data_IF_337515350370
#
_entry.id   IF_337515350370
#
_cell.length_a   1.000
_cell.length_b   1.000
_cell.length_c   1.000
_cell.angle_alpha   90.00
_cell.angle_beta   90.00
_cell.angle_gamma   90.00
#
_symmetry.space_group_name_H-M   'P 1'
#
loop_
_entity.id
_entity.type
_entity.pdbx_description
1 polymer ?
#
# COMPACT_ATOMS: atom_id res chain seq x y z
N UNK A 1 -3.05 -47.56 29.24
CA UNK A 1 -4.62 -46.92 29.65
C UNK A 1 -5.09 -46.17 28.87
N UNK A 2 -6.70 -46.46 28.34
CA UNK A 2 -7.34 -46.25 27.00
C UNK A 2 -8.13 -45.30 27.52
N UNK A 3 -8.53 -44.48 26.63
CA UNK A 3 -9.75 -44.21 26.07
C UNK A 3 -9.99 -43.16 25.25
N UNK A 4 -10.93 -43.35 24.07
CA UNK A 4 -11.49 -42.58 22.82
C UNK A 4 -12.45 -41.98 23.12
N UNK A 5 -12.69 -40.58 21.98
CA UNK A 5 -14.48 -40.13 21.93
C UNK A 5 -14.07 -38.91 20.80
N UNK A 6 -14.18 -39.50 20.00
CA UNK A 6 -15.22 -40.04 18.70
C UNK A 6 -16.37 -38.46 18.60
N UNK A 7 -15.92 -37.97 17.32
CA UNK A 7 -16.61 -37.61 16.85
C UNK A 7 -16.25 -38.09 14.53
N UNK A 8 -17.57 -38.40 14.68
CA UNK A 8 -17.63 -39.19 12.85
C UNK A 8 -18.79 -38.36 12.99
N UNK A 9 -18.84 -37.65 11.18
CA UNK A 9 -19.69 -37.58 10.48
C UNK A 9 -19.28 -36.30 9.80
N UNK A 10 -19.06 -36.99 8.14
CA UNK A 10 -19.51 -36.82 7.30
C UNK A 10 -20.59 -36.17 6.88
N UNK A 11 -20.38 -35.52 5.89
CA UNK A 11 -21.58 -35.49 3.97
C UNK A 11 -20.65 -34.47 3.71
N UNK A 12 -20.48 -34.34 1.67
CA UNK A 12 -21.27 -35.43 1.19
C UNK A 12 -20.31 -35.44 -0.28
N UNK A 13 -19.53 -35.58 -1.07
CA UNK A 13 -18.94 -35.64 -2.51
C UNK A 13 -19.92 -35.50 -3.09
N UNK A 14 -20.23 -34.48 -4.23
CA UNK A 14 -20.80 -34.95 -5.41
C UNK A 14 -19.78 -33.99 -6.51
N UNK A 15 -19.16 -34.63 -7.07
CA UNK A 15 -18.06 -34.40 -8.12
C UNK A 15 -19.30 -34.68 -9.59
N UNK A 16 -19.46 -33.01 -10.17
CA UNK A 16 -19.84 -33.26 -12.20
C UNK A 16 -19.17 -33.23 -12.90
N UNK A 17 -19.35 -33.32 -13.57
CA UNK A 17 -18.52 -34.12 -15.23
C UNK A 17 -18.50 -32.67 -15.79
N UNK A 18 -16.59 -32.72 -16.64
CA UNK A 18 -16.96 -32.55 -18.03
C UNK A 18 -17.71 -32.03 -18.76
N UNK A 19 -17.80 -30.99 -19.74
CA UNK A 19 -17.45 -30.82 -21.04
C UNK A 19 -16.46 -30.09 -21.54
N UNK A 20 -15.68 -31.45 -22.49
CA UNK A 20 -14.56 -30.85 -23.17
C UNK A 20 -14.93 -30.29 -24.66
N UNK A 21 -15.04 -28.70 -24.69
CA UNK A 21 -15.44 -28.71 -26.08
C UNK A 21 -14.05 -28.50 -26.97
N UNK A 22 -13.64 -29.83 -27.46
CA UNK A 22 -13.01 -30.01 -28.29
C UNK A 22 -13.22 -29.55 -29.73
N UNK A 23 -12.41 -29.15 -30.66
CA UNK A 23 -12.27 -28.18 -32.09
C UNK A 23 -11.10 -27.63 -32.06
N UNK A 24 -10.41 -27.94 -33.12
CA UNK A 24 -9.35 -27.37 -33.92
C UNK A 24 -8.27 -27.34 -34.09
N UNK A 25 -7.75 -28.32 -34.50
CA UNK A 25 -6.28 -28.35 -34.97
C UNK A 25 -5.86 -27.82 -36.41
N UNK A 26 -4.24 -26.66 -35.93
CA UNK A 26 -3.76 -25.82 -36.56
C UNK A 26 -2.32 -25.54 -36.48
N UNK A 27 -1.78 -26.54 -36.06
CA UNK A 27 -0.47 -26.01 -35.78
C UNK A 27 0.27 -24.75 -36.76
N UNK A 28 0.84 -24.11 -36.74
CA UNK A 28 2.26 -23.06 -37.23
C UNK A 28 2.50 -22.12 -36.13
N UNK A 29 3.57 -22.36 -35.55
CA UNK A 29 4.15 -21.24 -34.84
C UNK A 29 4.67 -20.38 -35.43
N UNK A 30 4.04 -18.85 -35.34
CA UNK A 30 4.95 -17.55 -35.64
C UNK A 30 4.55 -16.87 -34.10
N UNK A 31 6.00 -16.42 -34.09
CA UNK A 31 6.43 -15.54 -32.66
C UNK A 31 6.48 -14.02 -33.38
N UNK A 32 5.09 -13.63 -32.46
CA UNK A 32 4.61 -12.54 -32.60
C UNK A 32 4.18 -12.25 -31.09
N UNK A 33 4.86 -11.29 -29.87
CA UNK A 33 4.68 -10.91 -28.87
C UNK A 33 3.16 -10.58 -28.82
N UNK A 34 2.83 -11.48 -28.23
CA UNK A 34 1.24 -10.90 -27.24
C UNK A 34 1.49 -9.55 -26.58
N UNK A 35 0.76 -8.46 -27.29
CA UNK A 35 0.60 -7.42 -26.60
C UNK A 35 -0.81 -8.21 -25.60
N UNK A 36 -0.46 -8.52 -24.45
CA UNK A 36 -1.19 -8.91 -23.54
C UNK A 36 -2.46 -7.45 -23.66
N UNK A 37 -3.92 -7.56 -23.87
CA UNK A 37 -5.08 -7.00 -23.14
C UNK A 37 -4.95 -6.71 -21.89
N UNK A 38 -4.10 -5.96 -21.91
CA UNK A 38 -4.68 -5.31 -20.01
C UNK A 38 -6.01 -5.03 -20.08
N UNK A 39 -6.78 -5.62 -19.33
CA UNK A 39 -7.77 -5.93 -18.77
C UNK A 39 -8.09 -4.19 -18.22
N UNK A 40 -8.53 -3.41 -18.70
CA UNK A 40 -8.43 -1.96 -18.78
C UNK A 40 -9.63 -1.58 -17.35
N UNK A 41 -9.55 -2.14 -16.02
CA UNK A 41 -9.84 -1.59 -14.80
C UNK A 41 -9.06 -0.38 -14.46
N UNK A 42 -9.56 0.63 -13.55
CA UNK A 42 -9.03 1.58 -13.40
C UNK A 42 -7.82 1.23 -12.64
N UNK A 43 -6.75 2.40 -13.15
CA UNK A 43 -5.51 1.81 -12.29
C UNK A 43 -5.69 3.41 -11.06
N UNK A 44 -4.90 2.21 -10.33
CA UNK A 44 -4.88 3.49 -8.81
C UNK A 44 -3.99 3.23 -8.33
N UNK A 45 -3.26 4.91 -7.74
CA UNK A 45 -2.36 4.79 -6.92
C UNK A 45 -2.94 4.99 -5.35
N UNK A 46 -2.12 4.69 -4.68
CA UNK A 46 -1.91 4.54 -3.11
C UNK A 46 -0.90 5.51 -2.62
N UNK A 47 -0.54 6.71 -2.73
CA UNK A 47 0.60 7.44 -2.15
C UNK A 47 0.21 7.61 -0.53
N UNK A 48 1.16 7.88 0.21
CA UNK A 48 1.11 8.24 1.53
C UNK A 48 2.58 8.29 1.92
N UNK A 49 1.92 9.37 2.99
CA UNK A 49 3.51 10.64 3.78
C UNK A 49 3.38 9.44 5.19
N UNK A 50 4.05 9.30 5.86
CA UNK A 50 3.58 8.82 7.42
C UNK A 50 5.60 9.37 8.13
N UNK A 51 5.07 9.78 9.08
CA UNK A 51 6.10 9.92 10.07
C UNK A 51 7.03 8.79 10.44
N UNK A 52 6.40 7.72 10.88
CA UNK A 52 7.22 6.46 10.95
C UNK A 52 8.65 5.90 10.01
N UNK A 53 8.42 6.40 8.32
CA UNK A 53 9.44 6.12 7.47
C UNK A 53 10.26 7.68 7.21
N UNK A 54 10.10 8.17 7.73
CA UNK A 54 10.78 9.55 7.39
C UNK A 54 11.17 10.16 8.79
N UNK A 55 11.03 9.32 10.10
CA UNK A 55 11.69 9.99 10.84
C UNK A 55 12.76 8.89 11.91
N UNK A 56 13.78 9.78 12.40
CA UNK A 56 14.76 8.47 12.76
C UNK A 56 14.46 7.50 13.73
N UNK A 57 14.93 6.40 13.43
CA UNK A 57 14.57 5.18 14.26
C UNK A 57 14.62 4.84 15.50
N UNK A 58 14.75 5.80 16.60
CA UNK A 58 14.02 5.80 18.02
C UNK A 58 12.64 7.32 18.13
N UNK A 59 12.20 7.46 16.81
CA UNK A 59 10.67 7.88 16.47
C UNK A 59 9.72 6.72 17.76
N UNK A 60 9.60 7.12 19.04
CA UNK A 60 8.75 6.70 19.70
C UNK A 60 7.36 7.27 20.00
N UNK A 61 7.23 8.22 18.82
CA UNK A 61 5.56 8.61 18.89
C UNK A 61 5.05 7.16 18.78
N UNK A 62 4.51 6.62 19.90
CA UNK A 62 3.72 5.71 20.02
C UNK A 62 1.88 6.29 18.99
N UNK A 63 1.88 7.21 19.10
CA UNK A 63 0.58 7.79 18.33
C UNK A 63 1.03 8.30 16.96
N UNK A 64 2.03 7.83 15.94
CA UNK A 64 2.57 7.48 14.54
C UNK A 64 2.16 5.67 14.65
N UNK A 65 2.62 5.04 15.53
CA UNK A 65 2.27 3.76 14.89
C UNK A 65 0.88 3.02 15.62
N UNK A 66 1.09 1.99 15.00
CA UNK A 66 -0.30 1.00 15.31
C UNK A 66 0.19 -0.37 15.25
N UNK A 67 0.22 -1.64 16.22
CA UNK A 67 0.24 -2.51 15.83
C UNK A 67 -0.83 -3.85 14.90
N UNK A 68 -0.21 -3.71 13.70
CA UNK A 68 -1.07 -4.53 12.90
C UNK A 68 -0.74 -5.85 12.53
N UNK A 69 -1.43 -6.64 13.10
CA UNK A 69 -0.71 -8.47 13.08
C UNK A 69 0.29 -8.68 13.90
N UNK A 70 0.74 -7.76 15.14
CA UNK A 70 1.78 -7.99 15.86
C UNK A 70 3.52 -7.07 14.72
N UNK A 71 3.14 -6.41 13.98
CA UNK A 71 4.10 -5.61 13.31
C UNK A 71 3.99 -4.29 13.74
N UNK A 72 4.54 -3.24 14.04
CA UNK A 72 4.69 -1.80 14.04
C UNK A 72 4.33 -1.39 13.12
N UNK A 73 3.35 -0.60 12.59
CA UNK A 73 3.01 0.21 11.24
C UNK A 73 2.91 1.42 11.48
N UNK A 74 3.21 2.76 10.57
CA UNK A 74 2.95 3.65 10.19
C UNK A 74 1.55 3.52 10.68
N UNK A 75 0.69 4.81 11.53
CA UNK A 75 -1.08 4.89 10.54
C UNK A 75 -1.62 4.95 9.27
N UNK A 76 -0.74 5.76 9.12
CA UNK A 76 -0.74 6.14 7.49
C UNK A 76 -0.92 4.80 6.62
N UNK A 77 0.45 4.24 6.63
CA UNK A 77 0.51 3.12 6.18
C UNK A 77 -0.18 1.89 6.19
N UNK A 78 -0.42 1.38 7.69
CA UNK A 78 -1.50 0.56 8.09
C UNK A 78 -2.65 0.79 6.98
N UNK A 79 -3.66 2.60 6.71
CA UNK A 79 -4.64 2.86 6.61
C UNK A 79 -4.07 2.60 4.40
N UNK A 80 -3.24 2.70 4.32
CA UNK A 80 -2.77 2.64 2.89
C UNK A 80 -3.22 1.10 2.30
N UNK A 81 -1.86 0.01 2.87
CA UNK A 81 -2.62 -1.12 2.89
C UNK A 81 -4.10 -1.37 2.73
N UNK A 82 -4.66 -1.34 3.89
CA UNK A 82 -5.87 -1.33 3.98
C UNK A 82 -6.89 -0.93 2.73
N UNK A 83 -6.37 0.06 2.06
CA UNK A 83 -7.24 0.62 0.56
C UNK A 83 -6.60 -0.58 0.05
N UNK A 84 -5.18 -0.35 -0.40
CA UNK A 84 -4.70 -1.25 -1.10
C UNK A 84 -5.23 -2.62 -1.16
N UNK A 85 -5.44 -3.70 0.15
CA UNK A 85 -6.42 -4.86 0.29
C UNK A 85 -7.36 -4.56 -0.19
N UNK A 86 -8.61 -3.63 -0.72
CA UNK A 86 -9.60 -3.16 -0.97
C UNK A 86 -9.43 -3.02 -2.60
N UNK A 87 -8.84 -2.45 -3.32
CA UNK A 87 -8.60 -1.74 -4.25
C UNK A 87 -8.25 -2.72 -5.40
N UNK A 88 -7.12 -3.56 -5.00
CA UNK A 88 -6.01 -3.74 -5.79
C UNK A 88 -4.81 -2.98 -6.38
N UNK A 89 -5.14 -1.60 -5.48
CA UNK A 89 -3.90 -0.50 -6.25
C UNK A 89 -2.60 -0.33 -5.64
N UNK A 90 -1.72 0.57 -6.71
CA UNK A 90 -0.38 0.42 -6.38
C UNK A 90 -0.30 1.27 -4.71
N UNK A 91 0.75 0.41 -4.12
CA UNK A 91 0.92 1.31 -3.32
C UNK A 91 2.46 2.22 -3.34
N UNK A 92 2.39 3.35 -2.65
CA UNK A 92 4.02 4.34 -2.83
C UNK A 92 4.27 5.02 -1.91
N UNK A 93 5.07 4.69 -1.22
CA UNK A 93 5.57 5.45 0.21
C UNK A 93 6.02 7.07 -0.10
N UNK A 94 5.91 8.23 0.10
CA UNK A 94 6.41 9.08 -0.18
C UNK A 94 7.64 9.40 0.91
N UNK A 95 8.85 9.35 0.45
CA UNK A 95 9.77 9.27 1.55
C UNK A 95 10.56 10.79 1.41
N UNK A 96 11.09 11.90 2.06
CA UNK A 96 11.84 12.79 1.90
C UNK A 96 13.56 12.50 1.88
N UNK A 97 14.46 13.05 1.38
CA UNK A 97 15.60 12.90 1.76
C UNK A 97 16.12 13.83 3.17
N UNK A 98 15.68 14.35 3.81
CA UNK A 98 15.83 14.76 4.94
C UNK A 98 15.03 13.95 5.89
N UNK A 99 15.59 13.78 7.11
CA UNK A 99 15.13 13.04 8.10
C UNK A 99 14.18 13.67 9.10
N UNK A 100 13.18 14.07 9.06
CA UNK A 100 12.30 14.24 10.68
C UNK A 100 12.61 14.13 12.02
N UNK A 101 13.17 14.99 12.47
CA UNK A 101 13.32 15.24 14.45
C UNK A 101 12.24 13.91 14.86
N UNK A 102 12.28 12.93 15.52
CA UNK A 102 11.96 12.08 16.31
C UNK A 102 11.60 12.47 17.63
N UNK A 103 12.18 13.75 17.86
CA UNK A 103 11.63 13.88 19.29
C UNK A 103 10.44 15.24 19.00
N UNK A 104 8.96 15.10 19.84
CA UNK A 104 7.73 16.13 19.07
C UNK A 104 8.10 17.17 19.69
N UNK A 105 8.99 17.64 20.21
CA UNK A 105 9.36 19.37 20.64
C UNK A 105 10.12 19.34 19.07
N UNK A 106 11.32 18.89 18.68
CA UNK A 106 12.06 19.48 18.02
C UNK A 106 11.48 18.96 16.70
N UNK A 107 10.41 18.19 16.46
CA UNK A 107 9.54 18.22 15.49
C UNK A 107 8.42 19.20 15.01
N UNK A 108 7.91 20.14 16.35
CA UNK A 108 7.03 21.18 16.32
C UNK A 108 8.16 22.34 15.44
N UNK A 109 8.91 22.86 16.34
CA UNK A 109 9.82 23.45 15.73
C UNK A 109 10.42 23.53 14.44
N UNK A 110 10.64 22.49 13.91
CA UNK A 110 11.17 22.20 12.40
C UNK A 110 10.11 22.22 11.37
N UNK A 111 8.98 21.70 11.85
CA UNK A 111 7.50 21.97 10.96
C UNK A 111 7.51 23.70 11.27
N UNK A 112 7.33 24.27 12.01
CA UNK A 112 7.41 26.07 11.88
C UNK A 112 8.11 26.33 11.74
N UNK A 113 9.39 25.84 11.09
CA UNK A 113 10.58 26.81 10.18
C UNK A 113 10.08 26.43 9.02
N UNK A 114 10.08 24.91 8.87
CA UNK A 114 9.37 24.19 7.36
C UNK A 114 8.29 25.48 6.45
N UNK A 115 7.37 25.82 7.66
CA UNK A 115 6.45 26.42 7.06
C UNK A 115 6.75 28.25 6.81
N UNK A 116 7.51 28.31 7.81
CA UNK A 116 7.52 29.81 7.37
C UNK A 116 8.97 30.41 6.45
N UNK A 117 9.55 29.42 6.03
CA UNK A 117 10.60 29.40 5.09
C UNK A 117 9.61 28.85 3.74
N UNK A 118 8.69 28.82 3.74
CA UNK A 118 7.41 27.48 2.23
C UNK A 118 8.64 27.54 2.21
N UNK A 119 8.98 25.67 2.39
CA UNK A 119 10.15 24.89 2.36
C UNK A 119 9.25 23.75 1.80
N UNK A 120 9.18 23.32 0.92
CA UNK A 120 9.16 22.06 0.10
C UNK A 120 10.36 20.60 0.02
N UNK A 121 10.23 20.08 1.10
CA UNK A 121 11.34 19.16 0.94
C UNK A 121 11.95 18.55 -0.24
N UNK A 122 13.10 18.03 -0.21
CA UNK A 122 13.34 17.28 -1.49
C UNK A 122 13.27 15.93 -1.28
N UNK A 123 12.18 15.09 -1.94
CA UNK A 123 11.49 13.79 -2.78
C UNK A 123 12.85 13.03 -2.40
N UNK A 124 12.92 11.79 -2.16
CA UNK A 124 14.18 10.46 -2.28
C UNK A 124 13.34 9.31 -3.03
N UNK A 125 11.92 9.39 -2.90
CA UNK A 125 11.25 8.68 -3.92
C UNK A 125 10.29 9.42 -4.74
N UNK A 126 9.93 9.08 -6.09
CA UNK A 126 9.77 9.56 -7.17
C UNK A 126 9.01 8.45 -8.05
N UNK A 127 7.57 8.89 -8.43
CA UNK A 127 6.66 8.23 -9.40
C UNK A 127 6.84 8.72 -10.64
N UNK A 128 7.36 7.72 -11.93
CA UNK A 128 7.68 7.94 -12.98
C UNK A 128 7.06 8.56 -14.31
N UNK A 129 5.72 8.22 -13.93
CA UNK A 129 4.51 7.71 -14.68
C UNK A 129 3.38 8.41 -13.91
N UNK A 130 2.51 9.19 -13.72
CA UNK A 130 1.66 9.80 -12.84
C UNK A 130 0.30 9.35 -13.78
N UNK A 131 0.55 9.41 -15.36
CA UNK A 131 -0.25 9.70 -16.46
C UNK A 131 -0.78 7.96 -16.44
N UNK A 132 -0.18 7.44 -16.10
CA UNK A 132 -0.67 5.95 -15.91
C UNK A 132 -2.09 5.56 -15.31
N UNK A 133 -2.35 6.69 -13.80
CA UNK A 133 -3.37 6.32 -12.91
C UNK A 133 -4.81 6.87 -12.72
N UNK A 134 -5.84 6.54 -13.20
CA UNK A 134 -6.81 7.33 -13.09
C UNK A 134 -7.09 7.55 -12.13
N UNK A 135 -7.00 7.13 -11.02
CA UNK A 135 -6.95 7.45 -9.56
C UNK A 135 -6.13 7.31 -8.63
N UNK A 136 -5.56 8.61 -7.95
CA UNK A 136 -4.66 8.57 -6.81
C UNK A 136 -5.36 9.57 -5.82
N UNK A 137 -5.01 7.61 -4.30
CA UNK A 137 -5.62 8.37 -3.16
C UNK A 137 -3.74 9.22 -2.50
N UNK A 138 -4.00 10.40 -1.82
CA UNK A 138 -2.64 10.91 -1.16
C UNK A 138 -3.26 10.76 0.43
N UNK A 139 -2.58 10.21 1.13
CA UNK A 139 -2.62 9.68 2.59
C UNK A 139 -1.55 10.77 3.20
N UNK A 140 -1.69 11.45 4.30
CA UNK A 140 -1.10 12.16 5.16
C UNK A 140 -1.14 12.59 6.61
N UNK A 141 -0.79 12.37 7.48
CA UNK A 141 -1.08 12.92 8.79
C UNK A 141 -1.24 14.39 8.88
N UNK A 142 -2.73 14.97 9.58
CA UNK A 142 -3.12 16.36 9.93
C UNK A 142 -1.88 16.91 10.13
N UNK A 143 -1.32 17.42 10.03
CA UNK A 143 -0.27 18.34 10.28
C UNK A 143 -0.70 19.74 11.09
N UNK A 144 -0.32 20.39 12.51
CA UNK A 144 -1.42 20.81 12.67
C UNK A 144 -1.23 22.25 12.07
N UNK A 145 -0.07 22.90 11.60
CA UNK A 145 0.96 24.11 11.01
C UNK A 145 -0.12 24.40 9.48
N UNK A 146 -0.33 22.62 8.90
CA UNK A 146 -0.71 22.65 7.08
C UNK A 146 0.11 22.98 6.35
N UNK A 147 -0.32 22.47 5.08
CA UNK A 147 0.57 22.90 4.15
C UNK A 147 0.25 24.17 3.66
N UNK A 148 1.52 25.05 3.56
CA UNK A 148 1.02 26.12 2.92
C UNK A 148 0.08 26.20 1.85
N UNK A 149 -0.91 26.73 2.02
CA UNK A 149 -1.69 26.89 0.78
C UNK A 149 -0.96 27.07 -0.65
N UNK A 150 -1.00 26.34 -1.75
CA UNK A 150 -1.01 26.59 -3.08
C UNK A 150 -1.68 27.88 -3.82
#
# INVERSE_FOLDING_TARGET
MTSKKKYAALFLTAALAASLTACGAGENPDSGSAGENTDSGSRILIAYFTAAENSGVDAEASASYSDVDGEAKGRMQALAEMIQAQTGGDLFSIQTEEVYPADGGDLIDYAADEQDEDARPELSTHIESLDDYDTIFVGYPNLEQGFARV
#
